data_IF_946124309037
#
_entry.id   IF_946124309037
#
_cell.length_a   1.000
_cell.length_b   1.000
_cell.length_c   1.000
_cell.angle_alpha   90.00
_cell.angle_beta   90.00
_cell.angle_gamma   90.00
#
_symmetry.space_group_name_H-M   'P 1'
#
loop_
_entity.id
_entity.type
_entity.pdbx_description
1 polymer ?
#
# COMPACT_ATOMS: atom_id res chain seq x y z
N UNK A 1 -2.06 -1.29 -16.80
CA UNK A 1 -1.51 -1.57 -15.64
C UNK A 1 -1.01 -0.78 -14.74
N UNK A 2 -1.29 -0.45 -13.36
CA UNK A 2 -0.92 0.01 -12.21
C UNK A 2 0.80 -0.42 -12.05
N UNK A 3 1.38 0.42 -11.36
CA UNK A 3 3.21 0.79 -11.49
C UNK A 3 3.11 -0.39 -10.91
N UNK A 4 2.64 -0.35 -9.75
CA UNK A 4 2.86 -1.14 -8.50
C UNK A 4 2.21 -2.80 -9.11
N UNK A 5 1.10 -2.57 -9.51
CA UNK A 5 0.97 -4.17 -9.96
C UNK A 5 2.04 -5.07 -10.78
N UNK A 6 2.58 -4.28 -11.67
CA UNK A 6 3.91 -4.71 -12.47
C UNK A 6 4.62 -5.24 -11.58
N UNK A 7 5.14 -4.28 -10.85
CA UNK A 7 6.54 -4.65 -9.77
C UNK A 7 6.21 -5.92 -8.99
N UNK A 8 4.83 -5.73 -8.47
CA UNK A 8 4.64 -7.13 -7.59
C UNK A 8 4.23 -8.48 -8.48
N UNK A 9 3.09 -8.53 -9.45
CA UNK A 9 3.74 -9.10 -10.62
C UNK A 9 5.01 -9.93 -10.55
N UNK A 10 5.84 -9.05 -11.16
CA UNK A 10 7.25 -9.31 -11.31
C UNK A 10 8.20 -9.83 -9.89
N UNK A 11 7.20 -10.19 -8.81
CA UNK A 11 8.08 -10.50 -7.38
C UNK A 11 6.77 -11.65 -7.44
N UNK A 12 6.10 -12.02 -7.86
CA UNK A 12 5.50 -13.47 -7.59
C UNK A 12 4.48 -12.70 -5.87
N UNK A 13 4.33 -11.66 -6.02
CA UNK A 13 3.13 -11.30 -4.84
C UNK A 13 1.97 -11.12 -5.59
N UNK A 14 1.29 -11.50 -6.65
CA UNK A 14 0.13 -11.07 -7.50
C UNK A 14 -1.08 -11.08 -6.29
N UNK A 15 -1.01 -12.42 -6.03
CA UNK A 15 -2.08 -13.27 -5.01
C UNK A 15 -1.97 -12.15 -3.78
N UNK A 16 -1.26 -11.89 -3.43
CA UNK A 16 -1.29 -10.63 -2.38
C UNK A 16 -2.19 -9.43 -2.54
N UNK A 17 -1.65 -9.30 -4.05
CA UNK A 17 -2.27 -8.06 -4.52
C UNK A 17 -3.44 -7.65 -4.88
N UNK A 18 -3.93 -8.62 -5.51
CA UNK A 18 -5.79 -9.01 -4.96
C UNK A 18 -6.05 -8.93 -4.08
N UNK A 19 -5.63 -9.26 -3.09
CA UNK A 19 -6.01 -9.12 -1.98
C UNK A 19 -6.13 -7.65 -1.20
N UNK A 20 -5.18 -6.61 -1.98
CA UNK A 20 -5.37 -5.22 -1.49
C UNK A 20 -6.43 -4.44 -1.43
N UNK A 21 -7.52 -4.24 -0.67
CA UNK A 21 -8.29 -2.93 -1.22
C UNK A 21 -7.69 -1.91 -1.98
N UNK A 22 -8.44 -0.77 -2.70
CA UNK A 22 -8.25 -0.15 -2.93
C UNK A 22 -7.58 1.47 -2.34
N UNK A 23 -7.92 1.46 -0.84
CA UNK A 23 -7.00 2.25 -0.16
C UNK A 23 -5.70 1.91 0.51
N UNK A 24 -5.90 0.54 0.47
CA UNK A 24 -3.99 -0.14 0.72
C UNK A 24 -3.66 0.18 -0.69
N UNK A 25 -3.63 -0.22 -2.01
CA UNK A 25 -3.49 -0.11 -2.93
C UNK A 25 -2.82 1.23 -2.87
N UNK A 26 -3.55 2.59 -2.64
CA UNK A 26 -3.01 3.84 -2.68
C UNK A 26 -2.19 4.22 -2.05
N UNK A 27 -2.13 3.91 -0.37
CA UNK A 27 -1.11 4.29 0.63
C UNK A 27 0.10 3.60 -0.10
N UNK A 28 0.25 2.12 -0.08
CA UNK A 28 0.88 1.42 -0.94
C UNK A 28 2.58 2.01 -1.74
N UNK A 29 1.38 2.75 -2.62
CA UNK A 29 1.95 3.05 -3.97
C UNK A 29 2.77 4.35 -3.52
N UNK A 30 1.61 5.67 -2.59
CA UNK A 30 2.49 6.69 -1.95
C UNK A 30 3.53 6.34 -1.11
N UNK A 31 3.70 5.89 -0.83
CA UNK A 31 4.71 5.43 0.37
C UNK A 31 5.82 4.98 -0.33
N UNK A 32 5.92 3.77 -1.04
CA UNK A 32 6.98 2.71 -1.90
C UNK A 32 7.30 3.41 -2.89
N UNK A 33 6.39 4.05 -3.78
CA UNK A 33 6.76 4.67 -5.31
C UNK A 33 7.05 5.85 -5.41
N UNK A 34 6.03 6.60 -4.96
CA UNK A 34 6.75 8.17 -4.86
C UNK A 34 6.69 8.88 -3.66
N UNK A 35 7.73 8.30 -2.39
CA UNK A 35 8.26 8.72 -1.38
C UNK A 35 7.61 9.24 -0.10
N UNK A 36 6.21 9.53 0.08
CA UNK A 36 5.61 9.81 0.88
C UNK A 36 5.83 9.11 2.05
N UNK A 37 5.85 10.37 3.12
CA UNK A 37 5.94 9.28 4.50
C UNK A 37 4.58 9.34 5.12
N UNK A 38 4.17 8.82 6.29
CA UNK A 38 2.99 8.67 6.97
C UNK A 38 2.12 9.51 7.37
N UNK A 39 3.15 10.46 7.65
CA UNK A 39 2.05 12.11 8.15
C UNK A 39 1.29 13.09 7.14
N UNK A 40 2.31 12.75 5.70
CA UNK A 40 1.74 13.65 4.59
C UNK A 40 0.89 12.78 3.77
N UNK A 41 0.69 11.56 3.97
CA UNK A 41 -0.45 10.23 3.75
C UNK A 41 -1.45 11.14 4.20
N UNK A 42 -1.32 10.94 5.73
CA UNK A 42 -2.39 11.36 6.76
C UNK A 42 -2.98 12.65 6.82
N UNK A 43 -2.19 13.67 6.26
CA UNK A 43 -2.86 15.07 6.04
C UNK A 43 -3.50 14.97 4.58
N UNK A 44 -3.18 14.29 3.58
CA UNK A 44 -3.68 14.26 2.29
C UNK A 44 -5.16 13.66 2.72
N UNK A 45 -5.25 12.45 3.13
CA UNK A 45 -6.30 11.96 3.60
C UNK A 45 -7.22 12.65 4.79
N UNK A 46 -6.91 13.40 5.46
CA UNK A 46 -7.52 13.93 6.18
C UNK A 46 -7.98 13.20 7.96
N UNK A 47 -6.99 11.79 7.75
CA UNK A 47 -6.60 11.03 9.27
C UNK A 47 -5.62 11.42 9.84
N UNK A 48 -5.94 10.54 11.04
CA UNK A 48 -4.61 10.32 12.18
C UNK A 48 -3.47 9.31 10.97
N UNK A 49 -1.73 9.62 11.36
CA UNK A 49 -1.07 9.20 10.91
C UNK A 49 -1.27 7.61 11.65
N UNK A 50 -1.63 7.05 12.68
CA UNK A 50 -2.01 5.81 13.26
C UNK A 50 -2.82 4.88 12.36
N UNK A 51 -3.53 5.74 11.96
CA UNK A 51 -4.68 4.87 10.91
C UNK A 51 -4.06 4.62 9.66
N UNK A 52 -3.29 5.81 8.89
CA UNK A 52 -2.38 5.40 7.86
C UNK A 52 -1.50 4.10 7.73
N UNK A 53 -0.38 4.11 9.38
CA UNK A 53 0.56 3.24 9.96
C UNK A 53 -0.32 1.73 9.56
N UNK A 54 -1.85 1.85 10.15
CA UNK A 54 -2.41 0.62 10.25
C UNK A 54 -2.90 -0.23 8.91
N UNK A 55 -3.62 0.84 8.21
CA UNK A 55 -3.46 0.47 6.92
C UNK A 55 -2.40 0.00 5.57
N UNK A 56 -1.15 0.55 5.89
CA UNK A 56 0.21 -0.01 5.50
C UNK A 56 0.51 -1.40 5.98
N UNK A 57 0.31 -1.56 7.37
CA UNK A 57 1.09 -2.54 7.82
C UNK A 57 -0.15 -3.94 7.51
N UNK A 58 -1.33 -3.80 7.06
CA UNK A 58 -2.44 -4.37 7.01
C UNK A 58 -2.15 -5.26 5.41
N UNK A 59 -2.14 -4.06 4.55
CA UNK A 59 -1.74 -4.44 3.51
C UNK A 59 -0.31 -5.37 2.91
N UNK A 60 1.00 -4.71 3.83
CA UNK A 60 2.18 -5.53 3.79
C UNK A 60 1.59 -7.00 4.23
N UNK A 61 1.21 -7.41 5.29
CA UNK A 61 0.46 -8.52 5.75
C UNK A 61 -0.03 -9.16 4.81
N UNK A 62 -1.01 -8.58 3.84
CA UNK A 62 -1.63 -9.43 2.71
C UNK A 62 -0.42 -10.12 1.92
N UNK A 63 0.36 -9.03 1.33
CA UNK A 63 1.32 -9.11 0.17
C UNK A 63 2.74 -10.46 1.11
N UNK A 64 2.78 -10.50 2.01
CA UNK A 64 3.47 -11.27 2.69
C UNK A 64 3.07 -13.09 2.97
N UNK A 65 1.71 -12.89 3.01
CA UNK A 65 1.14 -14.40 3.49
C UNK A 65 1.31 -15.10 2.31
N UNK A 66 1.71 -15.02 1.01
CA UNK A 66 1.99 -15.93 -0.23
C UNK A 66 3.24 -15.44 -0.46
#
# INVERSE_FOLDING_TARGET
MDRLENILQNNNLEEGYNLLTKREKNIITLYYLEGYKDEEIAFYYGVTRQNIFKIRKNGLTKLKKF
#
